data_IF_120111639428
#
_entry.id   IF_120111639428
#
_cell.length_a   1.000
_cell.length_b   1.000
_cell.length_c   1.000
_cell.angle_alpha   90.00
_cell.angle_beta   90.00
_cell.angle_gamma   90.00
#
_symmetry.space_group_name_H-M   'P 1'
#
loop_
_entity.id
_entity.type
_entity.pdbx_description
1 polymer ?
#
# COMPACT_ATOMS: atom_id res chain seq x y z
N UNK A 1 -16.45 15.42 0.83
CA UNK A 1 -15.85 15.35 1.68
C UNK A 1 -16.13 16.74 3.07
N UNK A 2 -16.42 16.12 4.24
CA UNK A 2 -15.96 17.27 5.03
C UNK A 2 -14.67 17.26 5.34
N UNK A 3 -14.19 18.62 5.55
CA UNK A 3 -12.59 18.94 5.56
C UNK A 3 -12.79 19.12 7.01
N UNK A 4 -11.81 18.27 7.72
CA UNK A 4 -11.50 18.34 9.82
C UNK A 4 -11.80 19.52 10.04
N UNK A 5 -12.27 19.88 11.07
CA UNK A 5 -12.24 21.75 11.68
C UNK A 5 -12.00 21.71 12.77
N UNK A 6 -10.84 21.88 13.24
CA UNK A 6 -10.67 21.95 14.97
C UNK A 6 -10.06 20.70 15.66
N UNK A 7 -10.71 19.58 15.26
CA UNK A 7 -9.88 18.36 15.76
C UNK A 7 -9.35 17.40 14.72
N UNK A 8 -9.26 17.97 13.55
CA UNK A 8 -8.32 17.24 12.23
C UNK A 8 -7.25 17.39 12.11
N UNK A 9 -6.65 16.50 11.93
CA UNK A 9 -4.59 16.27 11.84
C UNK A 9 -4.03 15.14 10.44
N UNK A 10 -3.65 15.98 9.61
CA UNK A 10 -2.74 15.31 8.57
C UNK A 10 -1.19 15.04 8.62
N UNK A 11 -1.01 13.59 8.68
CA UNK A 11 0.13 13.43 8.96
C UNK A 11 1.13 12.57 8.15
N UNK A 12 1.54 12.88 7.07
CA UNK A 12 2.95 12.29 5.82
C UNK A 12 3.55 10.99 7.16
N UNK A 13 3.06 10.05 5.98
CA UNK A 13 3.79 8.74 7.15
C UNK A 13 4.51 7.59 5.77
N UNK A 14 5.58 7.01 6.14
CA UNK A 14 6.43 6.14 5.42
C UNK A 14 6.33 4.33 6.43
N UNK A 15 6.38 3.59 5.71
CA UNK A 15 6.17 2.43 6.26
C UNK A 15 7.09 1.26 5.28
N UNK A 16 7.62 -0.03 5.63
CA UNK A 16 8.09 -0.91 4.77
C UNK A 16 7.90 -1.94 5.29
N UNK A 17 7.75 -2.76 4.39
CA UNK A 17 7.42 -4.13 4.21
C UNK A 17 8.37 -5.30 3.88
N UNK A 18 8.34 -6.61 4.31
CA UNK A 18 9.38 -7.45 3.89
C UNK A 18 8.39 -9.06 3.84
N UNK A 19 8.36 -8.72 2.57
CA UNK A 19 7.66 -10.40 2.34
C UNK A 19 8.03 -11.62 1.24
N UNK A 20 7.65 -12.80 1.52
CA UNK A 20 8.75 -13.58 1.29
C UNK A 20 7.44 -14.84 0.79
N UNK A 21 5.97 -14.73 1.09
CA UNK A 21 4.99 -15.89 0.94
C UNK A 21 4.19 -15.55 -0.42
N UNK A 22 3.75 -16.24 -1.01
CA UNK A 22 2.76 -16.20 -2.31
C UNK A 22 1.68 -16.00 -1.49
N UNK A 23 0.77 -15.01 -0.98
CA UNK A 23 0.23 -14.28 0.14
C UNK A 23 -0.08 -13.18 0.14
N UNK A 24 -1.03 -12.53 0.62
CA UNK A 24 -1.88 -11.11 0.19
C UNK A 24 -1.61 -10.50 1.61
N UNK A 25 -0.90 -9.58 2.06
CA UNK A 25 -0.79 -8.96 3.60
C UNK A 25 -1.62 -7.88 3.69
N UNK A 26 -2.45 -7.57 4.72
CA UNK A 26 -2.69 -6.51 5.04
C UNK A 26 -1.65 -5.11 5.96
N UNK A 27 -1.35 -4.21 4.88
CA UNK A 27 -0.60 -3.18 4.91
C UNK A 27 -0.98 -1.93 5.85
N UNK A 28 -1.81 -1.09 6.06
CA UNK A 28 -2.28 0.10 6.20
C UNK A 28 -3.58 -0.45 6.16
N UNK A 29 -4.47 0.06 7.19
CA UNK A 29 -5.78 0.21 7.78
C UNK A 29 -6.41 1.41 7.92
N UNK A 30 -7.46 1.63 7.40
CA UNK A 30 -7.87 3.10 7.82
C UNK A 30 -8.89 2.72 8.78
N UNK A 31 -8.77 3.05 9.89
CA UNK A 31 -9.34 3.09 10.96
C UNK A 31 -10.76 4.25 11.29
N UNK A 32 -11.50 4.07 12.19
CA UNK A 32 -12.86 4.92 12.63
C UNK A 32 -11.77 6.50 11.94
N UNK A 33 -12.62 7.38 10.92
CA UNK A 33 -12.57 8.76 10.82
C UNK A 33 -11.21 9.12 10.63
N UNK A 34 -10.63 7.91 9.82
CA UNK A 34 -9.29 8.01 9.05
C UNK A 34 -9.90 8.01 7.20
N UNK A 35 -8.71 8.79 6.40
CA UNK A 35 -8.69 8.75 5.62
C UNK A 35 -7.05 8.24 5.28
N UNK A 36 -7.19 7.71 4.33
CA UNK A 36 -5.25 7.30 4.20
C UNK A 36 -5.59 7.48 2.46
N UNK A 37 -4.29 8.57 2.07
CA UNK A 37 -4.31 8.69 0.45
C UNK A 37 -2.77 7.76 0.45
N UNK A 38 -2.81 6.99 -0.12
CA UNK A 38 -1.20 6.38 -0.91
C UNK A 38 -0.60 7.29 -2.21
N UNK A 39 0.51 7.65 -1.46
CA UNK A 39 1.36 8.39 -2.82
C UNK A 39 2.56 7.56 -3.52
N UNK A 40 2.72 6.83 -2.79
CA UNK A 40 3.77 5.72 -3.36
C UNK A 40 4.07 4.96 -3.07
N UNK A 41 4.42 3.59 -4.13
CA UNK A 41 4.87 2.61 -3.54
C UNK A 41 5.72 1.46 -3.75
N UNK A 42 7.16 1.66 -3.49
CA UNK A 42 8.28 0.95 -4.25
C UNK A 42 8.09 -0.44 -3.85
N UNK A 43 8.34 -1.02 -5.45
CA UNK A 43 8.37 -2.96 -4.92
C UNK A 43 9.77 -3.34 -5.63
N UNK A 44 10.92 -3.99 -4.79
CA UNK A 44 12.00 -4.42 -4.97
C UNK A 44 11.77 -5.89 -4.82
N UNK A 45 12.52 -6.66 -5.96
CA UNK A 45 12.60 -8.15 -6.04
C UNK A 45 13.87 -8.18 -5.31
N UNK A 46 14.45 -9.09 -3.95
CA UNK A 46 15.65 -9.25 -3.42
C UNK A 46 15.83 -10.65 -3.25
N UNK A 47 14.72 -11.52 -4.08
CA UNK A 47 15.47 -12.90 -3.67
C UNK A 47 14.67 -13.85 -5.21
N UNK A 48 14.53 -12.67 -6.10
CA UNK A 48 13.87 -13.72 -7.59
C UNK A 48 12.86 -12.70 -8.03
N UNK A 49 12.58 -13.04 -9.45
CA UNK A 49 10.98 -12.45 -9.71
C UNK A 49 10.22 -12.98 -9.22
N UNK A 50 8.76 -11.54 -9.19
CA UNK A 50 8.12 -12.01 -8.73
C UNK A 50 7.03 -10.98 -9.56
N UNK A 51 5.76 -11.68 -9.46
CA UNK A 51 4.21 -10.47 -9.76
C UNK A 51 3.78 -10.31 -8.22
N UNK A 52 3.33 -8.84 -8.32
CA UNK A 52 2.82 -7.89 -7.55
C UNK A 52 1.84 -7.93 -7.81
N UNK A 53 0.11 -7.43 -6.80
CA UNK A 53 -0.73 -6.88 -6.75
C UNK A 53 -0.79 -5.74 -5.98
N UNK A 54 -1.74 -4.71 -6.20
CA UNK A 54 -2.44 -4.00 -5.18
C UNK A 54 -3.33 -3.95 -4.48
N UNK A 55 -4.19 -3.94 -3.79
CA UNK A 55 -5.56 -3.78 -3.11
C UNK A 55 -6.17 -2.40 -2.34
N UNK A 56 -7.22 -2.72 -2.68
CA UNK A 56 -7.65 -1.15 -1.84
C UNK A 56 -9.23 -2.80 -0.88
N UNK A 57 -9.32 -2.80 0.25
CA UNK A 57 -10.53 -4.03 0.31
C UNK A 57 -10.03 -5.06 -0.67
N UNK A 58 -10.91 -4.89 -1.54
CA UNK A 58 -11.54 -6.53 -2.18
C UNK A 58 -10.94 -5.84 -3.39
N UNK A 59 -10.27 -4.43 -4.03
CA UNK A 59 -10.46 -3.84 -5.42
C UNK A 59 -8.92 -3.93 -5.64
N UNK A 60 -8.95 -4.56 -6.85
CA UNK A 60 -6.82 -4.59 -7.22
C UNK A 60 -7.00 -2.77 -8.14
N UNK A 61 -5.99 -2.38 -7.49
CA UNK A 61 -5.27 -1.33 -8.49
C UNK A 61 -4.03 -1.24 -8.95
N UNK A 62 -3.62 -2.42 -8.99
CA UNK A 62 -2.44 -2.98 -9.25
C UNK A 62 -2.60 -4.39 -9.50
N UNK A 63 -3.04 -4.98 -10.60
CA UNK A 63 -2.65 -6.25 -10.93
C UNK A 63 -1.83 -7.39 -11.64
N UNK A 64 -1.29 -8.22 -10.85
CA UNK A 64 -0.14 -9.18 -11.53
C UNK A 64 1.30 -8.33 -11.77
N UNK A 65 1.79 -7.14 -11.66
CA UNK A 65 3.02 -6.92 -12.08
C UNK A 65 3.98 -7.64 -11.95
N UNK A 66 4.77 -7.71 -13.25
CA UNK A 66 6.08 -8.48 -13.07
C UNK A 66 6.94 -7.71 -12.86
N UNK A 67 8.07 -8.31 -12.03
CA UNK A 67 9.31 -7.24 -11.47
C UNK A 67 10.16 -8.06 -11.53
N UNK A 68 11.28 -8.29 -12.32
CA UNK A 68 12.49 -8.81 -12.61
C UNK A 68 13.45 -8.95 -10.80
N UNK A 69 14.15 -9.96 -11.34
CA UNK A 69 14.76 -10.45 -9.85
C UNK A 69 15.91 -9.03 -10.24
N UNK A 70 16.03 -8.37 -8.99
CA UNK A 70 17.07 -7.04 -9.01
C UNK A 70 16.66 -5.77 -8.77
N UNK A 71 15.34 -6.46 -9.68
CA UNK A 71 14.42 -4.81 -10.29
C UNK A 71 13.86 -4.35 -9.27
N UNK A 72 13.03 -3.33 -9.38
CA UNK A 72 12.18 -1.97 -8.48
C UNK A 72 11.07 -2.00 -9.44
N UNK A 73 10.28 -1.88 -8.83
CA UNK A 73 8.78 -1.19 -9.46
C UNK A 73 8.14 -0.04 -8.55
N UNK A 74 7.79 1.02 -9.44
CA UNK A 74 7.55 2.16 -8.64
C UNK A 74 5.92 2.35 -8.88
N UNK A 75 4.81 2.37 -7.84
CA UNK A 75 3.81 2.74 -8.52
C UNK A 75 3.27 4.21 -7.67
N UNK A 76 3.15 4.94 -8.40
CA UNK A 76 2.57 6.68 -7.92
C UNK A 76 1.72 7.13 -8.55
N UNK A 77 0.44 6.40 -8.41
CA UNK A 77 -0.95 6.64 -8.71
C UNK A 77 -1.44 7.02 -7.39
N UNK A 78 -2.17 8.39 -7.39
CA UNK A 78 -2.63 8.84 -5.69
C UNK A 78 -3.85 7.76 -5.75
N UNK A 79 -4.15 6.76 -4.49
CA UNK A 79 -5.53 6.14 -4.28
C UNK A 79 -5.95 6.21 -2.58
N UNK A 80 -6.86 6.78 -3.14
CA UNK A 80 -7.61 7.54 -1.48
C UNK A 80 -8.49 6.08 -0.78
N UNK A 81 -8.73 5.60 0.26
CA UNK A 81 -9.30 5.01 1.25
C UNK A 81 -9.56 5.30 2.57
N UNK A 82 -10.99 4.77 2.62
CA UNK A 82 -11.47 5.19 4.09
C UNK A 82 -11.87 4.36 5.09
N UNK A 83 -12.23 5.09 6.41
CA UNK A 83 -12.39 3.46 6.98
C UNK A 83 -13.26 2.03 6.76
N UNK A 84 -12.81 1.01 6.90
CA UNK A 84 -13.28 0.00 6.60
C UNK A 84 -12.39 -0.85 5.44
N UNK A 85 -11.72 0.44 4.99
CA UNK A 85 -10.52 -0.20 3.65
C UNK A 85 -8.94 -0.58 4.36
N UNK A 86 -8.72 -1.55 4.23
CA UNK A 86 -7.42 -1.74 3.97
C UNK A 86 -6.38 -1.66 2.26
N UNK A 87 -5.40 -1.40 2.84
CA UNK A 87 -4.49 -1.63 1.53
C UNK A 87 -3.54 -2.45 2.15
N UNK A 88 -3.67 -3.24 0.96
CA UNK A 88 -2.76 -4.75 0.54
C UNK A 88 -1.95 -5.17 -0.57
N UNK A 89 -1.12 -5.61 -0.05
CA UNK A 89 -0.01 -6.13 -1.02
C UNK A 89 -0.01 -7.45 -0.97
N UNK A 90 -0.19 -8.08 -2.48
CA UNK A 90 -0.22 -9.62 -2.48
C UNK A 90 0.98 -9.95 -3.47
N UNK A 91 1.69 -11.14 -3.33
CA UNK A 91 2.75 -11.71 -3.89
C UNK A 91 2.14 -12.85 -4.77
N UNK A 92 2.55 -12.94 -5.61
CA UNK A 92 2.15 -14.21 -6.56
C UNK A 92 2.96 -15.64 -6.39
N UNK A 93 4.38 -15.22 -6.26
CA UNK A 93 5.48 -16.27 -6.08
C UNK A 93 5.69 -16.27 -4.68
N UNK A 94 6.65 -17.18 -3.73
CA UNK A 94 7.08 -16.97 -3.01
C UNK A 94 8.62 -16.70 -2.96
N UNK A 95 8.98 -15.62 -3.43
CA UNK A 95 10.26 -14.70 -3.33
C UNK A 95 10.35 -13.50 -2.58
N UNK A 96 11.03 -12.92 -1.87
CA UNK A 96 11.64 -11.84 -1.14
C UNK A 96 10.86 -10.68 -2.38
N UNK A 97 10.04 -10.02 -1.44
CA UNK A 97 9.90 -8.45 -2.36
C UNK A 97 10.11 -7.34 -1.19
N UNK A 98 10.46 -6.48 -0.78
CA UNK A 98 10.59 -5.45 -0.01
C UNK A 98 9.97 -4.40 -0.65
N UNK A 99 9.12 -3.83 0.70
CA UNK A 99 8.23 -2.82 -0.33
C UNK A 99 8.41 -1.49 0.86
N UNK A 100 8.16 -0.20 -0.10
CA UNK A 100 7.98 0.96 0.90
C UNK A 100 6.75 1.59 0.41
N UNK A 101 6.30 2.09 1.46
CA UNK A 101 5.12 3.07 1.20
C UNK A 101 4.90 4.34 1.64
N UNK A 102 4.47 5.28 0.95
CA UNK A 102 4.48 6.79 1.96
C UNK A 102 2.97 7.19 1.57
N UNK A 103 1.97 7.38 2.50
CA UNK A 103 0.89 7.80 2.77
C UNK A 103 0.77 9.15 3.24
N UNK A 104 -0.73 9.45 3.66
CA UNK A 104 -1.03 10.26 4.17
C UNK A 104 -2.14 9.80 5.21
N UNK A 105 -2.17 10.00 6.07
CA UNK A 105 -3.73 9.81 7.04
C UNK A 105 -4.46 11.08 7.41
N UNK A 106 -5.52 11.31 6.87
CA UNK A 106 -5.81 12.84 7.47
C UNK A 106 -7.77 11.93 8.65
N UNK A 107 -6.95 12.25 9.73
CA UNK A 107 -8.19 11.91 10.83
C UNK A 107 -8.66 13.62 11.94
N UNK A 108 -9.67 13.24 11.67
CA UNK A 108 -10.59 14.28 12.35
C UNK A 108 -11.71 13.88 13.27
N UNK A 109 -10.94 12.73 13.92
CA UNK A 109 -11.57 12.64 15.19
C UNK A 109 -11.59 13.39 16.39
#
# INVERSE_FOLDING_TARGET
MAIPSGGGSEILKGVGFDQSAAATVDCITATTHQICSILTVTLTCTGGANNVSLLTGTKYILYNQAIDSGGTFIWNDKVVFQAGDIFKIRLHTATQVISYVSYIVQDWS
#
